data_IF_349469293756
#
_entry.id   IF_349469293756
#
_cell.length_a   1.000
_cell.length_b   1.000
_cell.length_c   1.000
_cell.angle_alpha   90.00
_cell.angle_beta   90.00
_cell.angle_gamma   90.00
#
_symmetry.space_group_name_H-M   'P 1'
#
loop_
_entity.id
_entity.type
_entity.pdbx_description
1 polymer ?
#
# COMPACT_ATOMS: atom_id res chain seq x y z
N UNK A 1 -6.88 -21.43 -22.31
CA UNK A 1 -6.53 -21.94 -20.46
C UNK A 1 -7.24 -20.59 -19.96
N UNK A 2 -8.63 -20.73 -19.45
CA UNK A 2 -9.12 -19.19 -19.28
C UNK A 2 -8.36 -19.14 -17.62
N UNK A 3 -7.94 -17.67 -17.51
CA UNK A 3 -6.78 -17.47 -16.22
C UNK A 3 -7.64 -17.44 -15.18
N UNK A 4 -9.05 -17.21 -15.00
CA UNK A 4 -9.74 -17.48 -13.66
C UNK A 4 -10.55 -19.04 -14.00
N UNK A 5 -10.10 -19.62 -12.95
CA UNK A 5 -11.02 -21.38 -12.85
C UNK A 5 -12.30 -20.59 -12.08
N UNK A 6 -13.25 -21.75 -12.04
CA UNK A 6 -14.60 -22.05 -11.43
C UNK A 6 -15.13 -21.52 -10.19
N UNK A 7 -13.80 -21.60 -9.16
CA UNK A 7 -13.65 -21.67 -7.67
C UNK A 7 -13.44 -19.84 -7.79
N UNK A 8 -12.80 -19.53 -8.27
CA UNK A 8 -12.13 -18.33 -8.68
C UNK A 8 -13.02 -17.43 -9.10
N UNK A 9 -13.69 -17.56 -10.25
CA UNK A 9 -14.93 -16.90 -10.51
C UNK A 9 -16.19 -16.88 -9.53
N UNK A 10 -16.39 -17.80 -8.71
CA UNK A 10 -17.35 -17.73 -7.69
C UNK A 10 -16.96 -16.99 -6.48
N UNK A 11 -15.81 -17.46 -6.08
CA UNK A 11 -15.06 -16.30 -5.53
C UNK A 11 -15.03 -14.99 -5.29
N UNK A 12 -14.73 -14.30 -6.35
CA UNK A 12 -15.05 -12.89 -6.50
C UNK A 12 -16.22 -12.40 -7.61
N UNK A 13 -17.36 -13.42 -7.81
CA UNK A 13 -18.30 -13.28 -8.50
C UNK A 13 -19.04 -11.80 -8.07
N UNK A 14 -18.77 -11.00 -6.66
CA UNK A 14 -19.28 -9.61 -6.04
C UNK A 14 -18.24 -8.70 -6.95
N UNK A 15 -17.34 -8.76 -7.16
CA UNK A 15 -16.29 -8.04 -8.09
C UNK A 15 -16.42 -7.99 -9.53
N UNK A 16 -16.62 -8.77 -9.71
CA UNK A 16 -16.77 -9.20 -11.05
C UNK A 16 -18.47 -8.70 -12.23
N UNK A 17 -19.09 -8.65 -11.44
CA UNK A 17 -20.03 -8.13 -11.40
C UNK A 17 -20.66 -7.05 -11.58
N UNK A 18 -19.35 -5.83 -11.08
CA UNK A 18 -19.06 -4.57 -10.97
C UNK A 18 -19.21 -4.10 -12.54
N UNK A 19 -20.22 -3.05 -12.98
CA UNK A 19 -20.36 -2.26 -13.84
C UNK A 19 -18.55 -1.99 -14.45
N UNK A 20 -18.21 -2.37 -15.60
CA UNK A 20 -17.24 -1.62 -16.08
C UNK A 20 -15.74 -2.34 -15.25
N UNK A 21 -15.82 -2.97 -14.25
CA UNK A 21 -14.97 -4.17 -13.61
C UNK A 21 -14.73 -5.49 -14.66
N UNK A 22 -16.15 -6.30 -14.10
CA UNK A 22 -16.03 -7.25 -15.39
C UNK A 22 -15.36 -8.41 -14.85
N UNK A 23 -14.68 -9.23 -16.01
CA UNK A 23 -13.78 -10.72 -15.55
C UNK A 23 -12.71 -9.97 -16.19
N UNK A 24 -12.12 -8.80 -16.89
CA UNK A 24 -11.30 -8.44 -17.49
C UNK A 24 -10.55 -7.61 -16.26
N UNK A 25 -10.69 -7.16 -15.60
CA UNK A 25 -10.55 -6.17 -14.34
C UNK A 25 -10.13 -7.31 -13.00
N UNK A 26 -10.90 -8.37 -13.12
CA UNK A 26 -10.63 -9.38 -11.67
C UNK A 26 -9.66 -10.41 -12.44
N UNK A 27 -9.31 -10.42 -14.23
CA UNK A 27 -7.86 -11.06 -14.40
C UNK A 27 -6.85 -10.35 -14.38
N UNK A 28 -6.94 -8.85 -14.41
CA UNK A 28 -5.83 -8.07 -14.14
C UNK A 28 -5.05 -8.18 -13.17
N UNK A 29 -6.17 -8.46 -11.87
CA UNK A 29 -5.67 -8.85 -10.40
C UNK A 29 -5.26 -9.46 -10.41
N UNK A 30 -5.70 -10.61 -10.76
CA UNK A 30 -4.92 -12.06 -10.71
C UNK A 30 -3.53 -11.95 -11.10
N UNK A 31 -3.35 -11.72 -12.42
CA UNK A 31 -1.82 -11.49 -13.05
C UNK A 31 -0.82 -10.70 -12.59
N UNK A 32 -1.41 -9.28 -11.78
CA UNK A 32 -0.71 -8.25 -11.34
C UNK A 32 0.01 -8.91 -9.82
N UNK A 33 1.20 -7.99 -9.74
CA UNK A 33 2.33 -8.37 -8.92
C UNK A 33 2.18 -6.56 -7.72
N UNK A 34 1.64 -7.15 -6.30
CA UNK A 34 2.06 -5.75 -5.43
C UNK A 34 3.22 -5.77 -4.55
N UNK A 35 4.26 -4.72 -4.34
CA UNK A 35 4.98 -4.85 -3.15
C UNK A 35 4.46 -3.93 -2.18
N UNK A 36 4.74 -4.23 -0.75
CA UNK A 36 4.19 -3.88 -0.14
C UNK A 36 5.62 -3.62 1.11
N UNK A 37 6.00 -2.09 1.69
CA UNK A 37 6.79 -2.09 2.03
C UNK A 37 6.10 -1.73 3.44
N UNK A 38 6.58 -2.41 4.90
CA UNK A 38 5.75 -2.24 5.74
C UNK A 38 4.80 -3.70 6.49
N UNK A 39 4.71 -4.23 7.12
CA UNK A 39 3.70 -5.54 7.85
C UNK A 39 3.27 -4.69 8.53
N UNK A 40 3.04 -3.61 9.70
CA UNK A 40 2.44 -2.86 10.54
C UNK A 40 1.26 -2.79 9.95
N UNK A 41 0.60 -1.90 11.00
CA UNK A 41 -0.98 -1.34 10.97
C UNK A 41 -1.80 -0.95 9.40
N UNK A 42 -0.79 0.14 8.46
CA UNK A 42 -1.43 0.05 6.74
C UNK A 42 -0.80 -0.80 6.57
N UNK A 43 0.02 -1.57 6.75
CA UNK A 43 0.67 -2.49 5.79
C UNK A 43 -0.55 -4.16 6.17
N UNK A 44 -0.64 -4.10 7.18
CA UNK A 44 -2.37 -5.11 7.67
C UNK A 44 -3.37 -4.65 6.98
N UNK A 45 -3.90 -3.70 7.60
CA UNK A 45 -5.02 -2.99 6.57
C UNK A 45 -4.91 -3.49 5.21
N UNK A 46 -4.22 -2.65 4.27
CA UNK A 46 -3.91 -2.90 2.95
C UNK A 46 -3.66 -4.09 2.28
N UNK A 47 -2.71 -5.18 2.54
CA UNK A 47 -3.15 -6.42 1.87
C UNK A 47 -3.97 -7.47 2.39
N UNK A 48 -4.63 -7.20 3.25
CA UNK A 48 -5.68 -8.24 3.42
C UNK A 48 -6.67 -7.64 2.94
N UNK A 49 -6.82 -6.82 1.92
CA UNK A 49 -7.95 -6.29 1.48
C UNK A 49 -7.44 -6.74 0.03
N UNK A 50 -6.41 -6.52 -0.69
CA UNK A 50 -5.57 -6.91 -1.64
C UNK A 50 -5.54 -8.15 -2.03
N UNK A 51 -5.40 -9.60 -0.92
CA UNK A 51 -5.46 -10.92 -0.88
C UNK A 51 -6.56 -10.88 -1.03
N UNK A 52 -7.88 -10.36 -0.38
CA UNK A 52 -9.26 -11.03 -0.81
C UNK A 52 -9.81 -10.83 -1.82
N UNK A 53 -9.33 -9.42 -2.22
CA UNK A 53 -9.70 -9.05 -3.72
C UNK A 53 -9.22 -9.86 -5.22
N UNK A 54 -8.45 -10.67 -4.71
CA UNK A 54 -7.54 -11.46 -5.51
C UNK A 54 -6.36 -11.16 -6.27
N UNK A 55 -5.47 -10.11 -5.40
CA UNK A 55 -4.57 -9.88 -6.29
C UNK A 55 -2.97 -11.31 -6.33
N UNK A 56 -2.76 -11.39 -7.71
CA UNK A 56 -2.42 -12.96 -7.69
C UNK A 56 -1.23 -12.87 -6.61
N UNK A 57 -0.02 -12.15 -6.81
CA UNK A 57 1.13 -12.15 -6.08
C UNK A 57 1.34 -11.00 -5.12
N UNK A 58 1.95 -11.15 -3.85
CA UNK A 58 2.41 -10.35 -2.98
C UNK A 58 3.32 -10.38 -2.26
N UNK A 59 4.21 -9.60 -2.40
CA UNK A 59 5.15 -9.15 -1.53
C UNK A 59 5.51 -8.32 -0.20
N UNK A 60 5.75 -9.23 0.83
CA UNK A 60 5.79 -7.96 1.86
C UNK A 60 7.08 -7.80 2.33
N UNK A 61 7.74 -7.07 2.62
CA UNK A 61 8.47 -6.34 3.30
C UNK A 61 8.88 -5.81 4.67
N UNK A 62 9.27 -6.20 5.34
CA UNK A 62 9.40 -5.60 7.22
C UNK A 62 10.67 -6.05 7.35
N UNK A 63 11.40 -5.56 8.84
CA UNK A 63 12.36 -6.58 9.38
C UNK A 63 12.03 -6.47 10.81
N UNK A 64 10.97 -6.35 11.10
CA UNK A 64 10.60 -6.31 12.77
C UNK A 64 9.75 -7.87 12.97
N UNK A 65 9.10 -8.18 14.32
CA UNK A 65 8.93 -9.12 15.17
C UNK A 65 7.32 -8.53 15.01
N UNK A 66 6.62 -9.55 15.55
CA UNK A 66 5.43 -9.08 16.08
C UNK A 66 5.41 -8.65 17.77
N UNK A 67 5.47 -7.75 18.62
CA UNK A 67 4.93 -7.57 19.65
C UNK A 67 3.65 -6.92 19.92
N UNK A 68 3.57 -7.59 21.26
CA UNK A 68 2.27 -7.03 21.96
C UNK A 68 1.35 -5.89 21.66
N UNK A 69 2.28 -4.82 21.51
CA UNK A 69 1.96 -3.27 21.40
C UNK A 69 1.08 -2.93 20.20
N UNK A 70 1.69 -3.98 19.20
CA UNK A 70 0.94 -4.16 17.73
C UNK A 70 -0.32 -4.47 17.61
N UNK A 71 -0.84 -5.48 18.39
CA UNK A 71 -1.89 -6.10 18.06
C UNK A 71 -3.02 -5.21 18.46
N UNK A 72 -3.16 -4.11 18.98
CA UNK A 72 -4.26 -3.30 18.58
C UNK A 72 -4.90 -2.27 17.58
N UNK A 73 -3.94 -3.01 16.21
CA UNK A 73 -3.88 -2.16 14.67
C UNK A 73 -3.09 -2.78 13.76
N UNK A 74 -2.17 -4.15 13.90
CA UNK A 74 -1.86 -5.13 12.99
C UNK A 74 -2.90 -5.60 12.94
N UNK A 75 -4.08 -6.21 12.45
CA UNK A 75 -4.82 -7.35 12.89
C UNK A 75 -4.87 -8.57 11.79
N UNK A 76 -3.45 -8.34 11.53
CA UNK A 76 -3.22 -9.53 10.65
C UNK A 76 -2.06 -10.25 11.67
N UNK A 77 -2.00 -10.09 12.58
CA UNK A 77 -0.98 -10.62 13.86
C UNK A 77 -1.90 -11.24 15.31
N UNK A 78 -2.21 -12.00 15.51
CA UNK A 78 -2.16 -12.17 17.17
C UNK A 78 -1.20 -12.67 18.08
N UNK A 79 -1.97 -12.94 19.38
CA UNK A 79 -1.65 -13.10 20.11
C UNK A 79 -0.76 -13.73 20.26
N UNK A 80 -1.08 -15.39 19.56
CA UNK A 80 0.10 -16.29 19.11
C UNK A 80 0.87 -16.34 18.31
N UNK A 81 1.18 -14.93 17.27
CA UNK A 81 2.41 -14.66 16.86
C UNK A 81 3.56 -14.01 17.30
N UNK A 82 3.10 -13.11 18.50
CA UNK A 82 4.21 -12.78 19.36
C UNK A 82 5.71 -12.89 18.97
N UNK A 83 6.29 -12.64 19.01
CA UNK A 83 8.08 -12.80 18.85
C UNK A 83 8.06 -13.41 17.09
N UNK A 84 7.03 -13.62 16.48
CA UNK A 84 7.48 -14.28 14.98
C UNK A 84 8.10 -13.04 14.80
N UNK A 85 8.50 -13.13 13.44
CA UNK A 85 8.57 -12.14 12.16
C UNK A 85 7.17 -11.72 11.82
N UNK A 86 6.85 -10.42 11.33
CA UNK A 86 5.46 -9.94 11.13
C UNK A 86 5.16 -10.35 9.50
N UNK A 87 6.61 -10.51 8.62
CA UNK A 87 6.15 -10.78 7.18
C UNK A 87 6.12 -12.19 7.26
N UNK A 88 5.94 -13.27 8.36
CA UNK A 88 5.50 -14.58 8.06
C UNK A 88 4.16 -14.62 8.83
N UNK A 89 4.28 -14.03 10.05
CA UNK A 89 2.63 -14.30 10.59
C UNK A 89 1.80 -13.35 9.32
N UNK A 90 1.87 -12.23 8.40
CA UNK A 90 1.03 -11.78 7.60
C UNK A 90 1.32 -12.86 6.56
N UNK A 91 1.93 -13.54 5.72
CA UNK A 91 1.94 -13.98 5.01
C UNK A 91 0.92 -15.53 5.13
N UNK A 92 1.27 -16.19 6.79
CA UNK A 92 0.26 -17.35 6.84
C UNK A 92 -1.17 -16.56 6.58
N UNK A 93 -1.55 -15.35 7.48
CA UNK A 93 -2.56 -14.78 7.24
C UNK A 93 -3.20 -14.51 5.90
N UNK A 94 -2.73 -13.85 4.85
CA UNK A 94 -3.29 -13.80 4.04
C UNK A 94 -3.25 -15.14 3.14
N UNK A 95 -2.57 -16.05 3.23
CA UNK A 95 -2.97 -17.42 2.38
C UNK A 95 -3.84 -17.95 2.75
N UNK A 96 -4.00 -17.45 4.55
CA UNK A 96 -5.29 -18.54 4.59
C UNK A 96 -6.93 -17.55 4.49
N UNK A 97 -6.70 -16.57 4.36
CA UNK A 97 -7.76 -15.41 3.94
C UNK A 97 -7.81 -15.78 2.28
N UNK A 98 -7.38 -15.93 1.38
CA UNK A 98 -7.15 -16.53 0.28
C UNK A 98 -6.16 -17.16 -0.14
N UNK A 99 -6.25 -18.67 -0.69
CA UNK A 99 -5.41 -19.71 -0.89
C UNK A 99 -5.37 -19.41 -2.26
N UNK A 100 -5.86 -18.86 -3.10
CA UNK A 100 -5.58 -18.82 -3.99
C UNK A 100 -4.64 -17.74 -5.15
N UNK A 101 -3.92 -16.87 -3.84
CA UNK A 101 -2.87 -15.99 -4.11
C UNK A 101 -1.35 -16.65 -3.76
N UNK A 102 -0.79 -15.96 -4.25
CA UNK A 102 1.13 -16.27 -4.06
C UNK A 102 1.20 -15.17 -3.01
N UNK A 103 2.01 -15.58 -1.80
CA UNK A 103 2.71 -14.46 -0.84
C UNK A 103 4.01 -14.56 -0.47
N UNK A 104 4.57 -14.09 -0.79
CA UNK A 104 6.17 -13.42 -0.20
C UNK A 104 6.55 -12.81 0.41
N UNK A 105 7.11 -13.40 1.72
CA UNK A 105 7.59 -12.86 2.80
C UNK A 105 9.17 -12.41 2.80
N UNK A 106 9.75 -11.15 2.96
CA UNK A 106 10.94 -10.64 2.92
C UNK A 106 11.10 -10.46 4.45
N UNK A 107 11.87 -11.02 5.08
CA UNK A 107 12.60 -10.67 6.49
C UNK A 107 14.01 -10.18 6.52
N UNK A 108 14.05 -8.90 5.60
CA UNK A 108 15.22 -8.21 5.77
C UNK A 108 14.77 -6.73 5.60
N UNK A 109 15.58 -5.79 5.84
CA UNK A 109 16.20 -4.02 5.63
C UNK A 109 16.61 -3.96 4.02
N UNK A 110 15.69 -4.15 3.23
CA UNK A 110 16.66 -3.94 1.66
C UNK A 110 17.37 -2.61 1.37
N UNK A 111 18.68 -2.82 0.69
CA UNK A 111 19.30 -1.76 0.09
C UNK A 111 18.65 -1.32 -1.20
N UNK A 112 19.34 -0.33 -1.89
CA UNK A 112 18.91 0.36 -3.18
C UNK A 112 18.67 -0.83 -4.12
N UNK A 113 19.68 -1.52 -4.54
CA UNK A 113 19.81 -2.38 -5.95
C UNK A 113 19.07 -3.71 -5.15
N UNK A 114 19.02 -4.25 -4.62
CA UNK A 114 17.84 -5.38 -4.19
C UNK A 114 16.38 -4.72 -4.23
N UNK A 115 16.25 -3.57 -3.67
CA UNK A 115 15.00 -2.69 -3.52
C UNK A 115 14.49 -2.28 -4.95
N UNK A 116 15.68 -1.89 -5.86
CA UNK A 116 14.99 -1.51 -7.10
C UNK A 116 14.75 -2.59 -8.11
N UNK A 117 15.15 -3.84 -7.60
CA UNK A 117 14.96 -4.89 -8.52
C UNK A 117 13.49 -5.47 -8.17
N UNK A 118 12.72 -4.80 -6.83
CA UNK A 118 11.96 -6.09 -6.46
C UNK A 118 11.24 -4.65 -7.08
N UNK A 119 11.16 -3.05 -6.91
CA UNK A 119 9.82 -2.31 -7.57
C UNK A 119 9.81 -2.06 -9.05
N UNK A 120 10.72 -2.71 -9.31
CA UNK A 120 10.87 -3.04 -11.19
C UNK A 120 10.41 -3.73 -11.81
N UNK A 121 10.01 -5.23 -10.85
CA UNK A 121 8.98 -6.18 -11.20
C UNK A 121 8.25 -6.62 -10.75
N UNK A 122 7.70 -5.31 -9.93
CA UNK A 122 5.94 -5.30 -9.72
C UNK A 122 5.05 -4.42 -9.99
N UNK A 123 3.62 -4.16 -10.30
CA UNK A 123 2.76 -3.93 -10.73
C UNK A 123 2.83 -2.59 -10.38
N UNK A 124 2.83 -2.51 -9.14
CA UNK A 124 2.29 -1.40 -7.69
C UNK A 124 3.01 -1.64 -6.54
N UNK A 125 3.73 -0.48 -6.66
CA UNK A 125 3.78 -0.24 -4.87
C UNK A 125 3.31 0.28 -3.88
N UNK A 126 2.75 -0.33 -2.74
CA UNK A 126 2.68 0.23 -1.41
C UNK A 126 3.75 0.69 -0.42
N UNK A 127 3.65 2.06 -0.28
CA UNK A 127 4.36 2.42 0.92
C UNK A 127 3.58 2.79 2.41
N UNK A 128 3.98 1.44 3.29
CA UNK A 128 3.07 1.47 4.35
C UNK A 128 3.97 1.62 5.56
N UNK A 129 5.14 2.37 5.25
CA UNK A 129 6.28 2.69 6.07
C UNK A 129 5.94 3.82 7.38
N UNK A 130 6.75 3.91 8.08
CA UNK A 130 6.64 4.73 9.50
C UNK A 130 7.46 6.07 9.23
N UNK A 131 8.42 6.25 8.45
CA UNK A 131 9.61 6.85 8.16
C UNK A 131 10.09 7.69 6.90
N UNK A 132 9.91 9.26 7.29
CA UNK A 132 10.16 9.68 5.65
C UNK A 132 11.57 9.02 4.95
N UNK A 133 12.64 8.15 5.41
CA UNK A 133 13.64 8.24 4.58
C UNK A 133 13.08 7.23 4.01
N UNK A 134 12.64 6.23 4.32
CA UNK A 134 11.69 4.98 3.23
C UNK A 134 10.79 5.41 2.40
N UNK A 135 10.01 6.38 2.65
CA UNK A 135 9.18 7.20 1.57
C UNK A 135 10.07 7.61 0.06
N UNK A 136 10.46 8.33 0.72
CA UNK A 136 11.57 9.47 -0.11
C UNK A 136 12.77 8.45 -1.36
N UNK A 137 13.22 6.92 -0.39
CA UNK A 137 13.89 5.72 -0.91
C UNK A 137 12.73 5.33 -1.98
N UNK A 138 12.18 4.83 -1.42
CA UNK A 138 11.07 4.54 -2.46
C UNK A 138 10.45 5.13 -3.66
N UNK A 139 10.26 6.50 -3.09
CA UNK A 139 9.85 7.69 -4.81
C UNK A 139 11.27 7.52 -5.40
N UNK A 140 11.86 7.53 -5.20
CA UNK A 140 13.31 7.52 -6.49
C UNK A 140 13.11 6.48 -6.73
N UNK A 141 12.48 5.10 -6.53
CA UNK A 141 12.90 4.05 -7.08
C UNK A 141 11.71 3.60 -8.04
N UNK A 142 10.98 3.78 -7.55
CA UNK A 142 9.61 3.76 -8.47
C UNK A 142 9.75 5.06 -9.23
N UNK A 143 10.28 6.50 -8.99
CA UNK A 143 9.99 7.54 -10.41
C UNK A 143 10.97 7.06 -11.51
N UNK A 144 11.98 6.49 -10.94
CA UNK A 144 13.10 5.69 -11.89
C UNK A 144 12.81 4.89 -12.59
N UNK A 145 11.89 3.55 -12.38
CA UNK A 145 11.30 2.57 -12.96
C UNK A 145 10.13 2.82 -13.44
N UNK A 146 9.29 4.06 -13.45
CA UNK A 146 8.18 4.04 -13.63
C UNK A 146 6.65 3.23 -13.24
N UNK A 147 6.94 2.89 -12.07
CA UNK A 147 6.23 1.70 -11.58
C UNK A 147 5.58 2.46 -10.21
N UNK A 148 4.27 2.67 -10.49
CA UNK A 148 2.81 3.40 -9.70
C UNK A 148 3.28 3.12 -8.00
N UNK A 149 3.18 4.41 -7.66
CA UNK A 149 2.95 4.09 -5.80
C UNK A 149 2.45 4.74 -5.06
N UNK A 150 1.57 3.93 -4.41
CA UNK A 150 0.48 4.39 -2.95
C UNK A 150 0.98 4.53 -2.34
N UNK A 151 1.24 5.75 -1.39
CA UNK A 151 1.57 6.13 -0.40
C UNK A 151 0.54 6.46 0.25
N UNK A 152 0.70 5.88 1.56
CA UNK A 152 -0.64 6.40 3.26
C UNK A 152 0.18 6.27 3.99
N UNK A 153 -0.09 7.17 4.72
CA UNK A 153 0.36 7.90 6.02
C UNK A 153 -0.66 8.22 7.21
N UNK A 154 -0.33 7.66 8.66
CA UNK A 154 -1.19 7.92 9.60
C UNK A 154 -0.90 8.21 11.09
N UNK A 155 -1.26 9.27 11.49
CA UNK A 155 -0.53 9.55 13.34
C UNK A 155 -1.71 10.32 13.76
N UNK A 156 -1.96 9.97 14.95
CA UNK A 156 -2.87 10.53 15.89
C UNK A 156 -4.39 10.48 15.39
N UNK A 157 -5.38 11.29 15.12
CA UNK A 157 -6.61 11.27 14.65
C UNK A 157 -6.47 11.17 12.96
N UNK A 158 -5.54 11.92 12.39
CA UNK A 158 -5.35 11.87 11.36
C UNK A 158 -4.50 11.00 9.92
N UNK A 159 -5.09 11.14 8.70
CA UNK A 159 -4.34 10.15 7.63
C UNK A 159 -4.38 10.67 5.98
N UNK A 160 -3.15 10.79 5.32
CA UNK A 160 -3.09 11.09 4.38
C UNK A 160 -2.85 9.51 3.43
N UNK A 161 -3.43 9.84 1.96
CA UNK A 161 -3.26 9.14 0.66
C UNK A 161 -2.97 9.83 -0.62
N UNK A 162 -2.10 9.68 -1.08
CA UNK A 162 -1.81 10.22 -2.74
C UNK A 162 -0.92 8.55 -3.04
N UNK A 163 -1.42 8.88 -4.70
CA UNK A 163 -1.07 7.69 -5.83
C UNK A 163 0.17 8.37 -6.55
N UNK A 164 1.19 8.07 -6.89
CA UNK A 164 1.87 8.87 -7.78
C UNK A 164 2.46 7.92 -9.20
N UNK A 165 2.00 8.25 -10.59
CA UNK A 165 1.81 7.34 -11.58
C UNK A 165 3.37 7.78 -12.59
N UNK A 166 3.89 8.70 -11.66
CA UNK A 166 5.25 9.29 -12.59
C UNK A 166 4.87 9.94 -14.13
N UNK A 167 4.08 10.24 -14.32
CA UNK A 167 3.37 10.93 -15.68
C UNK A 167 4.34 12.02 -15.91
N UNK A 168 4.58 12.43 -17.00
CA UNK A 168 5.06 13.60 -17.66
C UNK A 168 5.06 15.27 -16.63
N UNK A 169 3.80 15.50 -15.87
CA UNK A 169 3.39 16.58 -15.70
C UNK A 169 3.37 15.93 -13.61
N UNK A 170 3.17 14.55 -13.53
CA UNK A 170 2.57 14.44 -12.39
C UNK A 170 3.51 14.70 -11.07
N UNK A 171 3.17 15.36 -10.12
CA UNK A 171 3.94 15.86 -8.80
C UNK A 171 4.52 13.79 -8.15
N UNK A 172 6.05 14.23 -7.72
CA UNK A 172 6.42 12.46 -7.08
C UNK A 172 6.37 13.06 -5.41
N UNK A 173 6.68 11.74 -4.71
CA UNK A 173 6.48 12.08 -3.36
C UNK A 173 7.25 13.27 -2.73
N UNK A 174 8.49 13.43 -3.14
CA UNK A 174 9.50 14.52 -2.33
C UNK A 174 9.35 16.13 -3.13
N UNK A 175 7.70 16.25 -3.86
CA UNK A 175 6.94 17.11 -4.17
C UNK A 175 6.16 17.20 -2.68
N UNK A 176 5.69 16.22 -2.28
CA UNK A 176 4.90 16.79 -0.96
C UNK A 176 5.21 16.80 -0.10
N UNK A 177 6.69 16.17 0.05
CA UNK A 177 7.42 16.31 1.74
C UNK A 177 8.16 17.04 1.92
N UNK A 178 8.51 18.23 0.73
CA UNK A 178 9.07 19.48 0.37
C UNK A 178 8.12 20.63 1.28
N UNK A 179 6.63 20.28 1.77
CA UNK A 179 6.07 21.03 2.03
C UNK A 179 5.64 21.17 3.17
N UNK A 180 5.92 20.07 3.90
CA UNK A 180 5.74 19.82 5.37
C UNK A 180 7.05 20.33 6.29
N UNK A 181 8.33 20.44 5.93
CA UNK A 181 10.04 20.61 6.55
C UNK A 181 10.34 19.14 7.48
N UNK A 182 11.72 19.89 7.76
CA UNK A 182 12.00 19.00 9.10
C UNK A 182 10.94 18.44 10.32
N UNK A 183 10.11 18.98 10.52
CA UNK A 183 9.10 18.90 11.59
C UNK A 183 8.23 17.87 11.41
N UNK A 184 8.55 16.15 10.58
CA UNK A 184 7.86 15.55 10.66
C UNK A 184 7.95 14.27 11.77
N UNK A 185 7.40 14.90 13.09
CA UNK A 185 7.56 14.17 13.94
C UNK A 185 6.93 12.83 13.65
N UNK A 186 8.20 11.79 14.16
CA UNK A 186 7.70 10.36 13.93
C UNK A 186 6.72 9.77 14.52
N UNK A 187 6.32 9.08 14.48
CA UNK A 187 4.51 9.03 14.68
C UNK A 187 4.24 8.01 15.69
N UNK A 188 5.83 7.45 16.52
CA UNK A 188 5.90 6.50 17.43
C UNK A 188 5.50 7.52 18.53
N UNK A 189 5.52 8.61 18.75
CA UNK A 189 5.83 9.84 19.78
C UNK A 189 4.33 10.03 20.26
N UNK A 190 3.93 9.73 19.34
CA UNK A 190 2.23 10.67 19.10
C UNK A 190 1.04 10.07 19.18
N UNK A 191 1.43 8.43 19.17
CA UNK A 191 0.31 7.51 19.26
C UNK A 191 -1.09 7.63 17.79
N UNK A 192 -1.58 6.44 17.46
CA UNK A 192 -1.98 6.01 16.85
C UNK A 192 -3.63 5.56 16.72
N UNK A 193 -5.03 5.93 16.93
CA UNK A 193 -6.02 5.36 16.79
C UNK A 193 -6.05 4.25 15.40
N UNK A 194 -6.63 3.01 16.06
CA UNK A 194 -6.14 1.75 15.52
C UNK A 194 -7.59 2.03 14.41
N UNK A 195 -8.40 2.23 14.40
CA UNK A 195 -9.67 2.58 13.21
C UNK A 195 -9.10 3.58 11.96
N UNK A 196 -8.28 4.38 12.17
CA UNK A 196 -7.19 5.07 11.55
C UNK A 196 -7.08 4.60 10.18
N UNK A 197 -5.92 3.98 11.26
CA UNK A 197 -4.77 3.29 9.90
C UNK A 197 -5.14 2.18 9.30
N UNK A 198 -6.90 1.50 9.54
CA UNK A 198 -7.77 1.07 9.43
C UNK A 198 -7.87 1.31 8.24
N UNK A 199 -8.94 2.53 7.88
CA UNK A 199 -9.72 3.27 7.07
C UNK A 199 -8.44 3.87 6.00
N UNK A 200 -7.24 4.23 5.79
CA UNK A 200 -5.95 4.81 5.26
C UNK A 200 -5.61 3.45 4.46
N UNK A 201 -5.26 2.39 5.32
CA UNK A 201 -4.61 1.14 4.92
C UNK A 201 -6.06 0.27 3.70
N UNK A 202 -7.30 0.45 3.63
CA UNK A 202 -8.22 0.25 3.31
C UNK A 202 -8.01 1.25 1.58
N UNK A 203 -8.19 2.53 2.05
CA UNK A 203 -8.01 3.19 1.16
C UNK A 203 -6.55 3.04 0.29
N UNK A 204 -5.59 2.45 0.80
CA UNK A 204 -4.39 2.10 -0.28
C UNK A 204 -4.69 0.95 -1.09
N UNK A 205 -5.26 0.07 -0.90
CA UNK A 205 -6.17 -0.91 -1.58
C UNK A 205 -6.35 -0.56 -2.36
N UNK A 206 -7.71 0.02 -1.87
CA UNK A 206 -8.45 0.60 -2.96
C UNK A 206 -8.11 1.21 -4.35
N UNK A 207 -6.74 2.29 -3.78
CA UNK A 207 -6.28 2.75 -5.29
C UNK A 207 -5.38 2.02 -6.14
N UNK A 208 -4.71 1.13 -5.10
CA UNK A 208 -4.09 0.05 -5.85
C UNK A 208 -4.84 -0.66 -6.93
N UNK A 209 -5.99 -0.93 -6.59
CA UNK A 209 -7.21 -1.77 -7.07
C UNK A 209 -7.46 -1.10 -8.39
N UNK A 210 -7.83 -0.02 -8.48
CA UNK A 210 -7.80 1.55 -9.46
C UNK A 210 -6.95 1.41 -10.07
N UNK A 211 -5.62 1.46 -10.34
CA UNK A 211 -4.65 1.63 -11.16
C UNK A 211 -4.37 0.47 -11.95
N UNK A 212 -4.46 -0.74 -11.02
CA UNK A 212 -4.01 -2.08 -11.85
C UNK A 212 -5.04 -2.56 -13.05
N UNK A 213 -6.24 -2.34 -12.28
CA UNK A 213 -7.71 -2.83 -13.17
C UNK A 213 -7.66 -1.57 -13.93
N UNK A 214 -7.58 -0.26 -13.93
CA UNK A 214 -7.61 0.66 -14.66
C UNK A 214 -9.26 1.28 -14.64
N UNK A 215 -9.46 1.32 -13.14
CA UNK A 215 -11.15 1.33 -12.98
C UNK A 215 -11.32 2.59 -12.18
N UNK A 216 -12.28 3.37 -12.11
CA UNK A 216 -12.63 4.61 -11.97
C UNK A 216 -11.26 5.98 -12.14
N UNK A 217 -10.93 6.31 -11.14
CA UNK A 217 -10.25 7.53 -11.00
C UNK A 217 -9.33 7.23 -9.86
N UNK A 218 -7.62 7.50 -9.77
CA UNK A 218 -6.85 7.03 -8.54
C UNK A 218 -6.36 8.46 -8.22
N UNK A 219 -6.36 8.65 -7.14
CA UNK A 219 -5.58 9.89 -6.26
C UNK A 219 -4.23 10.40 -6.60
N UNK A 220 -4.66 10.83 -8.21
CA UNK A 220 -3.30 11.01 -8.90
C UNK A 220 -3.09 12.67 -8.91
N UNK A 221 -2.11 12.93 -8.29
CA UNK A 221 -1.80 14.70 -8.79
C UNK A 221 -2.61 15.77 -7.35
N UNK A 222 -2.84 14.69 -6.50
CA UNK A 222 -3.91 14.97 -5.37
C UNK A 222 -3.25 14.75 -4.18
N UNK A 223 -3.67 14.94 -3.03
CA UNK A 223 -3.40 14.18 -1.93
C UNK A 223 -4.73 14.32 -0.98
N UNK A 224 -4.84 13.49 -0.26
CA UNK A 224 -6.60 12.73 0.28
C UNK A 224 -5.92 13.20 1.86
N UNK A 225 -6.75 14.08 2.68
CA UNK A 225 -6.31 13.79 4.29
C UNK A 225 -7.56 14.01 4.67
N UNK A 226 -7.60 12.82 5.65
CA UNK A 226 -8.55 12.30 6.44
C UNK A 226 -8.33 13.27 8.08
N UNK A 227 -9.83 13.72 8.57
CA UNK A 227 -9.59 13.92 9.78
C UNK A 227 -10.84 12.89 10.68
N UNK A 228 -10.21 12.37 11.44
CA UNK A 228 -11.22 11.39 12.06
C UNK A 228 -11.75 11.45 13.38
N UNK A 229 -11.41 13.17 13.91
CA UNK A 229 -12.10 14.02 15.08
C UNK A 229 -13.63 14.18 14.05
N UNK A 230 -13.43 14.80 13.08
CA UNK A 230 -14.79 15.18 12.39
C UNK A 230 -15.16 14.22 11.28
N UNK A 231 -14.94 13.39 11.02
CA UNK A 231 -15.07 12.50 10.06
C UNK A 231 -15.19 12.81 8.57
N UNK A 232 -13.74 13.47 8.30
CA UNK A 232 -13.73 14.72 6.87
C UNK A 232 -12.89 14.43 6.09
N UNK A 233 -13.20 14.43 4.89
CA UNK A 233 -11.92 14.23 4.07
C UNK A 233 -12.09 15.46 3.22
N UNK A 234 -10.49 15.56 3.24
CA UNK A 234 -10.46 16.99 1.90
C UNK A 234 -9.33 16.40 1.17
N UNK A 235 -9.45 17.18 -0.12
CA UNK A 235 -8.66 16.88 -1.07
C UNK A 235 -8.12 17.95 -1.37
N UNK A 236 -6.70 17.97 -1.76
CA UNK A 236 -5.82 19.18 -2.05
C UNK A 236 -5.36 18.92 -3.10
N UNK A 237 -5.16 19.61 -4.20
CA UNK A 237 -4.09 19.42 -5.88
C UNK A 237 -2.74 19.40 -5.51
N UNK A 238 -1.64 18.49 -5.72
CA UNK A 238 -0.64 18.68 -5.19
C UNK A 238 -0.02 18.42 -6.75
N UNK A 239 0.63 20.09 -6.65
CA UNK A 239 1.85 20.27 -7.59
C UNK A 239 2.97 19.67 -8.18
N UNK A 240 3.13 19.60 -9.00
CA UNK A 240 4.48 19.56 -8.97
C UNK A 240 5.58 20.30 -9.30
N UNK A 241 6.73 19.98 -8.85
CA UNK A 241 7.39 21.12 -7.87
C UNK A 241 8.70 21.08 -8.88
N UNK A 242 8.85 22.34 -8.95
CA UNK A 242 9.85 22.90 -10.54
C UNK A 242 11.48 22.81 -9.93
N UNK A 243 11.57 22.97 -8.77
CA UNK A 243 12.70 22.35 -7.95
C UNK A 243 12.85 21.19 -7.38
N UNK A 244 11.99 19.78 -7.63
CA UNK A 244 12.28 18.83 -7.41
C UNK A 244 13.44 17.84 -7.59
N UNK A 245 14.68 17.59 -6.66
CA UNK A 245 15.49 16.85 -7.22
C UNK A 245 15.27 15.52 -7.41
N UNK A 246 14.34 14.92 -7.45
CA UNK A 246 13.95 13.26 -8.36
C UNK A 246 13.26 13.52 -9.51
N UNK A 247 12.33 14.61 -9.37
CA UNK A 247 10.99 14.50 -10.88
C UNK A 247 11.09 15.87 -11.95
N UNK A 248 12.35 16.58 -11.34
CA UNK A 248 12.59 17.90 -12.23
C UNK A 248 13.49 17.57 -13.36
#
# INVERSE_FOLDING_TARGET
MDILTDSEMLRYNRQIILKNFDFEGQEALKLSSVLILGAGGLGCAASQYLATAGIGNITLIDDDQVELSNLQRQVLHTDEDIGLDKVKSAQSSLENLNPHIRVQAINKRLGDEDLAELVQSHTVVLDCSDNVTTRNQLNQLCYKSKTPLVSGAAIRMEGLVSVFTYQENDACYECLSALFGDQALTCVEAGIMAPVVGIIGATQSLEAIKVISNYGKPCVGKLLTFDALSLSWREMKLAKCPTCSTCN
#
